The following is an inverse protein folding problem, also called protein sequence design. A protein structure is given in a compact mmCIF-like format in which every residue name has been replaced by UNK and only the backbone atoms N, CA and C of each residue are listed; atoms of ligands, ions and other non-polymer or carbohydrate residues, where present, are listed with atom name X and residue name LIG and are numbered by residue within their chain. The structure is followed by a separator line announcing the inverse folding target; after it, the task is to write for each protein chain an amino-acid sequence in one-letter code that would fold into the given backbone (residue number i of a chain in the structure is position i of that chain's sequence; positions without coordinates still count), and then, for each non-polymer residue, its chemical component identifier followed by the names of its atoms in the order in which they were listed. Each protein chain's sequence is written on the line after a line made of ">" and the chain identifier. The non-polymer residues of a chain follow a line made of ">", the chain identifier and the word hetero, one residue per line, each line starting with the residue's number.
data_IF_303293767977
#
_entry.id   IF_303293767977
#
_cell.length_a   1.000
_cell.length_b   1.000
_cell.length_c   1.000
_cell.angle_alpha   90.00
_cell.angle_beta   90.00
_cell.angle_gamma   90.00
#
_symmetry.space_group_name_H-M   'P 1'
#
loop_
_entity.id
_entity.type
_entity.pdbx_description
1 polymer ?
#
# COMPACT_ATOMS: atom_id res chain seq x y z
N UNK A 1 -30.66 -55.45 18.87
CA UNK A 1 -29.53 -53.74 19.77
C UNK A 1 -28.74 -53.71 18.45
N UNK A 2 -28.94 -52.95 17.49
CA UNK A 2 -28.12 -52.13 16.93
C UNK A 2 -27.30 -51.00 17.43
N UNK A 3 -26.16 -50.94 17.66
CA UNK A 3 -25.73 -49.98 17.86
C UNK A 3 -24.38 -49.51 17.00
N UNK A 4 -24.92 -48.84 15.86
CA UNK A 4 -23.94 -48.40 14.95
C UNK A 4 -23.34 -47.30 14.63
N UNK A 5 -22.48 -46.94 15.73
CA UNK A 5 -21.72 -45.16 15.84
C UNK A 5 -21.64 -44.70 14.24
N UNK A 6 -22.10 -43.83 14.12
CA UNK A 6 -21.50 -42.61 12.81
C UNK A 6 -20.75 -41.87 13.38
N UNK A 7 -19.25 -42.30 13.44
CA UNK A 7 -18.16 -41.08 12.90
C UNK A 7 -18.28 -40.37 12.03
N UNK A 8 -19.35 -39.23 12.08
CA UNK A 8 -19.21 -38.10 10.81
C UNK A 8 -17.76 -37.46 10.79
N UNK A 9 -16.77 -37.98 10.24
CA UNK A 9 -15.62 -37.22 10.26
C UNK A 9 -15.72 -36.17 9.97
N UNK A 10 -15.86 -34.95 10.03
CA UNK A 10 -15.75 -33.19 10.02
C UNK A 10 -14.82 -32.93 9.00
N UNK A 11 -14.71 -33.58 7.99
CA UNK A 11 -13.73 -33.24 6.78
C UNK A 11 -13.71 -31.37 6.58
N UNK A 12 -12.54 -30.64 7.56
CA UNK A 12 -12.49 -29.74 7.99
C UNK A 12 -12.13 -29.24 6.63
N UNK A 13 -12.83 -27.99 6.16
CA UNK A 13 -12.52 -27.48 4.99
C UNK A 13 -10.92 -26.74 4.27
N UNK A 14 -10.62 -27.34 3.22
CA UNK A 14 -9.44 -26.99 3.11
C UNK A 14 -9.20 -25.38 2.91
N UNK A 15 -7.85 -25.41 3.69
CA UNK A 15 -7.40 -23.86 4.11
C UNK A 15 -6.84 -23.30 2.98
N UNK A 16 -7.20 -21.88 2.88
CA UNK A 16 -6.80 -21.27 1.64
C UNK A 16 -5.26 -20.49 1.85
N UNK A 17 -4.46 -20.88 2.74
CA UNK A 17 -3.24 -20.79 2.97
C UNK A 17 -2.34 -21.76 3.78
N UNK A 18 -1.72 -22.31 3.56
CA UNK A 18 0.02 -22.54 3.97
C UNK A 18 0.89 -21.97 5.18
N UNK A 19 1.42 -22.31 6.09
CA UNK A 19 2.03 -22.06 7.19
C UNK A 19 3.50 -22.41 5.76
N UNK A 20 4.52 -21.49 6.19
CA UNK A 20 5.70 -21.51 4.99
C UNK A 20 6.81 -22.46 5.98
N UNK A 21 6.76 -23.77 5.63
CA UNK A 21 7.69 -24.79 6.45
C UNK A 21 9.03 -24.68 6.92
N UNK A 22 9.27 -25.05 7.76
CA UNK A 22 10.77 -24.30 8.54
C UNK A 22 11.71 -24.99 7.59
N UNK A 23 11.75 -26.36 6.81
CA UNK A 23 13.07 -26.64 6.32
C UNK A 23 13.30 -25.87 4.95
N UNK A 24 12.11 -25.46 4.31
CA UNK A 24 12.35 -24.73 3.12
C UNK A 24 12.54 -23.02 3.44
N UNK A 25 12.63 -22.78 4.73
CA UNK A 25 13.49 -21.29 5.25
C UNK A 25 14.91 -21.51 5.91
N UNK A 26 14.50 -22.39 6.35
CA UNK A 26 16.27 -23.11 6.34
C UNK A 26 17.34 -23.15 5.57
N UNK A 27 17.15 -23.99 4.10
CA UNK A 27 17.22 -24.14 3.14
C UNK A 27 17.20 -22.91 2.37
N UNK A 28 16.36 -22.09 2.12
CA UNK A 28 16.60 -20.82 1.59
C UNK A 28 18.19 -19.89 2.33
N UNK A 29 17.64 -19.94 3.23
CA UNK A 29 19.11 -18.88 4.01
C UNK A 29 20.29 -19.87 3.82
N UNK A 30 20.52 -21.11 4.15
CA UNK A 30 21.68 -21.86 3.88
C UNK A 30 22.02 -21.36 2.07
N UNK A 31 20.99 -21.78 1.53
CA UNK A 31 21.79 -21.10 -0.34
C UNK A 31 21.78 -19.62 -0.30
N UNK A 32 21.64 -18.73 0.37
CA UNK A 32 21.59 -17.35 0.42
C UNK A 32 22.61 -16.71 1.77
N UNK A 33 23.08 -17.56 2.19
CA UNK A 33 24.05 -16.31 3.53
C UNK A 33 24.57 -15.59 3.34
N UNK A 34 24.87 -14.79 1.69
CA UNK A 34 25.41 -13.95 1.90
C UNK A 34 24.33 -12.67 2.08
N UNK A 35 23.42 -13.10 2.12
CA UNK A 35 22.89 -11.87 2.65
C UNK A 35 22.45 -11.32 3.89
N UNK A 36 23.43 -12.42 5.01
CA UNK A 36 23.83 -11.38 6.46
C UNK A 36 24.93 -10.35 6.41
N UNK A 37 25.70 -10.16 5.17
CA UNK A 37 26.21 -9.09 5.34
C UNK A 37 26.09 -7.72 4.72
N UNK A 38 24.75 -7.45 4.46
CA UNK A 38 23.61 -6.37 4.39
C UNK A 38 22.83 -6.48 5.29
N UNK A 39 22.85 -6.74 6.41
CA UNK A 39 22.44 -6.48 7.93
C UNK A 39 23.17 -5.25 8.47
N UNK A 40 21.81 -4.49 8.53
CA UNK A 40 22.20 -2.93 9.64
C UNK A 40 21.47 -3.58 10.93
N UNK A 41 22.55 -3.24 12.04
CA UNK A 41 21.68 -3.07 13.45
C UNK A 41 21.73 -1.77 13.64
N UNK A 42 20.19 -0.86 13.33
CA UNK A 42 19.46 0.25 13.68
C UNK A 42 18.36 -0.25 14.47
N UNK A 43 18.50 0.21 15.41
CA UNK A 43 17.36 0.58 16.77
C UNK A 43 17.36 -0.85 17.04
N UNK A 44 16.03 -1.57 18.01
CA UNK A 44 15.61 -2.77 18.44
C UNK A 44 15.52 -4.10 17.48
N UNK A 45 15.46 -3.59 16.32
CA UNK A 45 14.83 -4.43 15.23
C UNK A 45 16.08 -4.10 14.03
N UNK A 46 17.17 -5.58 13.65
CA UNK A 46 18.08 -4.95 12.21
C UNK A 46 17.25 -5.22 11.08
N UNK A 47 18.14 -4.14 10.20
CA UNK A 47 17.52 -3.97 9.11
C UNK A 47 18.05 -4.60 7.81
N UNK A 48 17.51 -5.13 6.12
CA UNK A 48 18.27 -5.32 5.29
C UNK A 48 18.92 -4.12 4.50
N UNK A 49 19.88 -3.62 4.56
CA UNK A 49 20.76 -2.49 2.98
C UNK A 49 20.08 -2.90 1.98
N UNK A 50 18.78 -2.58 1.92
CA UNK A 50 18.25 -3.13 0.98
C UNK A 50 18.91 -2.42 -0.88
N UNK A 51 19.55 -1.17 -0.77
CA UNK A 51 20.99 -0.61 -1.64
C UNK A 51 21.46 -1.56 -1.93
N UNK A 52 22.31 -2.33 -0.83
CA UNK A 52 23.48 -3.15 -1.32
C UNK A 52 23.25 -4.49 -1.54
N UNK A 53 21.88 -5.40 -1.52
CA UNK A 53 21.50 -6.05 -1.78
C UNK A 53 20.95 -5.99 -3.21
N UNK A 54 20.64 -5.29 -3.59
CA UNK A 54 19.99 -4.88 -5.02
C UNK A 54 21.06 -4.22 -5.95
N UNK A 55 22.28 -4.06 -5.16
CA UNK A 55 23.65 -4.10 -6.11
C UNK A 55 24.19 -4.78 -6.10
N UNK A 56 24.26 -5.80 -5.50
CA UNK A 56 25.00 -7.16 -5.27
C UNK A 56 24.20 -8.19 -6.17
N UNK A 57 22.90 -8.27 -6.38
CA UNK A 57 21.70 -8.70 -6.94
C UNK A 57 22.35 -8.76 -8.73
N UNK A 58 22.86 -7.10 -9.01
CA UNK A 58 22.79 -6.70 -10.33
C UNK A 58 23.62 -7.26 -11.02
N UNK A 59 24.93 -7.30 -9.66
CA UNK A 59 25.95 -7.81 -10.32
C UNK A 59 26.00 -8.72 -10.63
N UNK A 60 25.33 -9.90 -9.55
CA UNK A 60 25.53 -11.37 -9.42
C UNK A 60 24.32 -11.67 -10.48
N UNK A 61 23.73 -11.02 -11.23
CA UNK A 61 22.73 -11.63 -12.41
C UNK A 61 23.94 -11.79 -13.68
N UNK A 62 24.79 -10.35 -13.90
CA UNK A 62 25.18 -10.39 -14.67
C UNK A 62 26.24 -11.62 -15.19
N UNK A 63 26.51 -11.94 -13.98
CA UNK A 63 27.81 -13.12 -13.81
C UNK A 63 27.34 -14.33 -13.67
N UNK A 64 25.28 -14.50 -13.69
CA UNK A 64 24.64 -15.35 -13.67
C UNK A 64 24.85 -16.30 -12.41
N UNK A 65 25.74 -15.99 -11.48
CA UNK A 65 26.21 -16.32 -10.27
C UNK A 65 24.83 -16.69 -9.14
N UNK A 66 23.85 -15.65 -8.95
CA UNK A 66 23.51 -15.46 -8.21
C UNK A 66 21.68 -15.00 -8.72
N UNK A 67 20.53 -16.01 -9.13
CA UNK A 67 18.93 -15.92 -9.35
C UNK A 67 18.41 -15.88 -8.04
N UNK A 68 17.53 -14.99 -7.58
CA UNK A 68 16.83 -15.20 -6.45
C UNK A 68 15.51 -14.59 -6.61
N UNK A 69 14.52 -15.31 -6.70
CA UNK A 69 13.24 -14.38 -7.29
C UNK A 69 12.60 -13.60 -6.02
N UNK A 70 11.83 -12.61 -6.49
CA UNK A 70 10.98 -11.58 -5.83
C UNK A 70 10.87 -12.40 -4.23
N UNK A 71 10.01 -13.52 -4.66
CA UNK A 71 9.38 -14.36 -3.35
C UNK A 71 10.73 -14.82 -2.46
N UNK A 72 11.36 -15.63 -3.09
CA UNK A 72 12.39 -15.58 -1.85
C UNK A 72 13.27 -15.03 -1.20
N UNK A 73 13.10 -13.55 -1.86
CA UNK A 73 14.42 -12.97 -1.30
C UNK A 73 12.83 -12.29 -0.04
N UNK A 74 12.16 -12.07 -0.81
CA UNK A 74 10.93 -11.94 0.30
C UNK A 74 10.58 -12.66 1.78
N UNK A 75 10.95 -14.12 1.20
CA UNK A 75 11.02 -15.16 2.28
C UNK A 75 12.01 -14.66 3.04
N UNK A 76 13.26 -14.77 2.84
CA UNK A 76 14.24 -14.59 3.04
C UNK A 76 14.52 -13.29 4.41
N UNK A 77 13.71 -12.05 3.92
CA UNK A 77 13.84 -10.70 4.90
C UNK A 77 12.32 -11.39 5.89
N UNK A 78 11.36 -11.55 5.38
CA UNK A 78 10.53 -11.92 6.04
C UNK A 78 11.06 -12.93 7.67
N UNK A 79 12.06 -13.67 7.25
CA UNK A 79 12.39 -14.92 8.45
C UNK A 79 13.64 -14.16 8.95
N UNK A 80 14.15 -12.65 8.52
CA UNK A 80 15.38 -12.29 9.12
C UNK A 80 14.49 -11.39 10.22
N UNK A 81 13.46 -10.77 10.06
CA UNK A 81 12.35 -10.16 10.46
C UNK A 81 11.34 -11.17 11.95
N UNK A 82 11.19 -12.08 11.72
CA UNK A 82 10.40 -12.87 12.38
C UNK A 82 11.57 -13.47 13.48
N UNK A 83 13.12 -13.81 12.96
CA UNK A 83 13.54 -14.07 14.50
C UNK A 83 14.20 -13.21 15.26
N UNK A 84 13.61 -12.19 14.79
CA UNK A 84 14.01 -10.75 16.06
C UNK A 84 12.75 -10.80 16.60
N UNK A 85 11.83 -11.10 16.53
CA UNK A 85 10.37 -10.69 17.17
C UNK A 85 10.37 -11.98 18.37
N UNK A 86 9.89 -11.66 18.90
CA UNK A 86 9.21 -11.69 20.36
C UNK A 86 8.85 -13.82 19.86
N UNK A 87 9.40 -14.80 20.53
CA UNK A 87 8.74 -15.90 19.67
C UNK A 87 7.24 -16.24 20.24
N UNK A 88 6.63 -16.08 18.85
CA UNK A 88 5.23 -17.19 17.94
C UNK A 88 4.56 -16.13 16.55
N UNK A 89 5.48 -15.40 15.96
CA UNK A 89 4.95 -15.05 14.54
C UNK A 89 6.05 -16.30 13.73
N UNK A 90 5.42 -16.39 12.86
CA UNK A 90 5.09 -17.65 11.56
C UNK A 90 4.75 -16.86 10.30
N UNK A 91 5.09 -16.90 9.34
CA UNK A 91 5.13 -16.88 7.80
C UNK A 91 4.12 -17.87 7.14
N UNK A 92 2.99 -16.66 6.75
CA UNK A 92 1.89 -17.46 6.29
C UNK A 92 2.00 -17.22 4.37
N UNK A 93 1.61 -18.24 3.48
CA UNK A 93 0.88 -17.93 2.30
C UNK A 93 0.03 -17.79 1.69
N UNK A 94 -0.50 -17.46 0.80
CA UNK A 94 -1.67 -18.15 -0.65
C UNK A 94 -1.64 -17.55 -2.00
N UNK A 95 -2.42 -17.48 -2.48
CA UNK A 95 -2.23 -17.64 -3.98
C UNK A 95 -1.43 -15.54 -4.58
N UNK A 96 -1.68 -15.05 -3.91
CA UNK A 96 -1.33 -13.43 -3.62
C UNK A 96 -0.65 -12.53 -2.94
N UNK A 97 -0.77 -13.74 -1.57
CA UNK A 97 0.08 -13.29 -0.30
C UNK A 97 0.80 -14.19 0.06
N UNK A 98 1.82 -13.29 1.53
CA UNK A 98 3.10 -13.83 2.27
C UNK A 98 2.63 -12.88 3.34
N UNK A 99 2.21 -12.99 4.52
CA UNK A 99 1.92 -12.81 5.91
C UNK A 99 2.64 -13.39 6.90
N UNK A 100 2.97 -12.40 7.06
CA UNK A 100 3.69 -12.36 8.41
C UNK A 100 3.12 -11.99 9.90
N UNK A 101 2.68 -13.21 10.36
CA UNK A 101 2.03 -13.15 12.04
C UNK A 101 1.97 -13.52 12.66
N UNK A 102 1.81 -13.50 13.95
CA UNK A 102 1.14 -14.82 15.32
C UNK A 102 -0.45 -14.84 15.50
N UNK A 103 -1.32 -14.49 14.29
CA UNK A 103 -2.67 -14.88 14.41
C UNK A 103 -3.11 -16.38 14.64
N UNK A 104 -4.00 -16.66 14.88
CA UNK A 104 -4.29 -17.92 14.88
C UNK A 104 -5.11 -18.36 13.53
N UNK A 105 -5.58 -19.91 13.67
CA UNK A 105 -5.64 -20.26 12.73
C UNK A 105 -6.92 -19.70 11.98
N UNK A 106 -7.56 -19.20 12.87
CA UNK A 106 -8.96 -18.93 12.83
C UNK A 106 -9.08 -17.26 12.28
N UNK A 107 -8.68 -16.26 12.74
CA UNK A 107 -7.75 -15.48 12.57
C UNK A 107 -7.73 -15.03 10.97
N UNK A 108 -6.14 -16.16 10.62
CA UNK A 108 -5.54 -16.28 9.20
C UNK A 108 -6.31 -16.46 8.76
N UNK A 109 -7.62 -17.85 8.70
CA UNK A 109 -8.26 -18.06 7.75
C UNK A 109 -9.37 -16.60 7.39
N UNK A 110 -10.21 -16.01 8.26
CA UNK A 110 -10.65 -14.90 7.73
C UNK A 110 -9.39 -14.14 6.97
N UNK A 111 -8.55 -13.65 7.28
CA UNK A 111 -7.55 -12.95 7.04
C UNK A 111 -7.39 -12.94 5.78
N UNK A 112 -6.75 -13.93 5.40
CA UNK A 112 -6.03 -14.57 3.69
C UNK A 112 -7.65 -14.10 2.88
N UNK A 113 -8.82 -14.87 3.25
CA UNK A 113 -10.16 -14.91 2.72
C UNK A 113 -10.57 -13.40 2.60
N UNK A 114 -10.28 -12.53 2.98
CA UNK A 114 -10.74 -10.94 3.13
C UNK A 114 -9.25 -10.58 1.82
N UNK A 115 -8.55 -10.36 2.12
CA UNK A 115 -7.08 -10.06 1.39
C UNK A 115 -7.13 -10.88 -0.18
N UNK A 116 -7.61 -11.80 -0.47
CA UNK A 116 -7.83 -12.49 -1.49
C UNK A 116 -9.05 -11.60 -2.02
N UNK A 117 -10.29 -11.59 -1.46
CA UNK A 117 -11.54 -11.32 -2.00
C UNK A 117 -11.14 -9.75 -2.47
N UNK A 118 -10.18 -8.99 -1.57
CA UNK A 118 -10.26 -7.46 -2.00
C UNK A 118 -9.07 -7.24 -3.34
N UNK A 119 -8.01 -8.51 -3.28
CA UNK A 119 -7.37 -7.92 -4.41
C UNK A 119 -7.98 -8.78 -5.84
N UNK A 120 -8.87 -9.71 -5.66
CA UNK A 120 -9.71 -9.55 -7.20
C UNK A 120 -10.57 -8.70 -7.17
N UNK A 121 -11.31 -8.38 -6.13
CA UNK A 121 -12.25 -6.43 -6.68
C UNK A 121 -11.07 -5.52 -7.24
N UNK A 122 -10.19 -5.15 -6.61
CA UNK A 122 -9.04 -3.96 -6.84
C UNK A 122 -8.54 -4.43 -8.26
N UNK A 123 -8.39 -5.81 -8.62
CA UNK A 123 -7.50 -6.20 -9.91
C UNK A 123 -8.60 -6.23 -11.20
N UNK A 124 -9.70 -6.11 -10.35
CA UNK A 124 -11.05 -5.84 -11.97
C UNK A 124 -11.12 -4.83 -11.60
N UNK A 125 -11.54 -3.78 -10.63
CA UNK A 125 -11.76 -2.24 -11.13
C UNK A 125 -11.19 -1.34 -11.64
N UNK A 126 -9.26 -1.94 -11.34
CA UNK A 126 -8.09 -1.10 -12.02
C UNK A 126 -7.38 -1.78 -13.29
N UNK A 127 -8.50 -2.57 -14.08
CA UNK A 127 -7.57 -3.30 -14.71
C UNK A 127 -7.34 -2.84 -15.99
N UNK A 128 -8.02 -2.06 -16.20
CA UNK A 128 -7.77 -0.60 -17.67
C UNK A 128 -6.56 0.16 -17.32
N UNK A 129 -6.11 0.41 -15.66
CA UNK A 129 -4.73 1.34 -15.39
C UNK A 129 -3.92 -0.11 -15.40
N UNK A 130 -3.97 -0.88 -14.30
CA UNK A 130 -3.23 -1.59 -14.27
C UNK A 130 -2.17 -2.08 -15.35
N UNK A 131 -0.59 -2.20 -15.04
CA UNK A 131 0.39 -2.99 -16.11
C UNK A 131 -0.04 -4.42 -16.39
N UNK A 132 -0.66 -5.04 -17.11
CA UNK A 132 -0.73 -6.55 -17.29
C UNK A 132 0.44 -7.07 -16.62
N UNK A 133 1.97 -6.79 -16.97
CA UNK A 133 3.09 -7.39 -16.58
C UNK A 133 3.51 -7.39 -15.26
N UNK A 134 3.14 -6.24 -14.66
CA UNK A 134 3.49 -5.62 -13.40
C UNK A 134 2.96 -6.88 -12.85
N UNK A 135 1.80 -7.76 -12.64
CA UNK A 135 1.12 -8.68 -11.96
C UNK A 135 1.97 -9.97 -12.36
N UNK A 136 1.96 -10.18 -13.46
CA UNK A 136 2.12 -11.30 -14.47
C UNK A 136 3.40 -11.90 -14.24
N UNK A 137 4.28 -11.26 -13.61
CA UNK A 137 5.47 -11.94 -12.79
C UNK A 137 5.43 -13.40 -11.94
N UNK A 138 5.08 -14.89 -12.82
CA UNK A 138 5.20 -15.79 -11.74
C UNK A 138 5.19 -16.11 -10.91
N UNK A 139 4.58 -16.33 -9.81
CA UNK A 139 4.60 -16.20 -8.34
C UNK A 139 4.86 -14.69 -7.33
N UNK A 140 4.75 -13.28 -8.05
CA UNK A 140 4.38 -12.43 -7.55
C UNK A 140 3.60 -12.64 -6.24
N UNK A 141 3.58 -11.91 -4.99
CA UNK A 141 2.77 -12.24 -3.88
C UNK A 141 2.81 -11.01 -3.10
N UNK A 142 1.80 -10.46 -2.46
CA UNK A 142 2.19 -8.82 -1.90
C UNK A 142 2.61 -9.58 -0.34
N UNK A 143 3.67 -8.75 0.16
CA UNK A 143 3.55 -8.83 1.75
C UNK A 143 3.30 -7.81 2.67
N UNK A 144 2.59 -8.88 3.87
CA UNK A 144 2.04 -8.35 5.14
C UNK A 144 2.54 -8.83 6.29
N UNK A 145 2.78 -7.28 6.79
CA UNK A 145 3.16 -7.86 8.01
C UNK A 145 1.97 -7.28 9.29
N UNK A 146 1.47 -8.38 10.10
CA UNK A 146 0.35 -8.21 10.85
C UNK A 146 0.90 -8.22 12.01
N UNK A 147 1.27 -7.00 13.00
CA UNK A 147 1.78 -6.59 14.14
C UNK A 147 0.72 -7.50 15.32
N UNK A 148 1.22 -7.20 16.28
CA UNK A 148 0.95 -8.38 17.35
C UNK A 148 -0.29 -7.26 18.15
N UNK A 149 0.03 -5.74 18.17
CA UNK A 149 -0.14 -4.66 18.78
C UNK A 149 0.33 -3.52 18.21
N UNK A 150 -0.53 -2.45 18.60
CA UNK A 150 0.37 -0.83 18.46
C UNK A 150 1.51 -0.17 18.54
N UNK A 151 2.01 -1.29 19.71
CA UNK A 151 3.34 -0.54 19.71
C UNK A 151 4.45 -0.95 19.41
N UNK A 152 4.18 -2.81 18.07
CA UNK A 152 5.25 -3.41 17.54
C UNK A 152 4.77 -2.65 16.38
N UNK A 153 3.68 -2.51 15.58
CA UNK A 153 3.49 -1.44 14.29
C UNK A 153 4.41 -0.61 14.84
N UNK A 154 4.44 0.90 15.43
CA UNK A 154 5.35 2.22 15.50
C UNK A 154 6.76 1.42 15.73
N UNK A 155 7.11 0.72 16.68
CA UNK A 155 8.22 -0.13 16.69
C UNK A 155 9.25 0.40 14.79
N UNK A 156 7.92 -0.70 14.46
CA UNK A 156 8.41 -1.11 13.12
C UNK A 156 8.59 0.25 11.93
N UNK A 157 7.27 0.57 12.26
CA UNK A 157 7.55 1.79 11.22
C UNK A 157 8.01 3.25 10.94
N UNK A 158 8.31 3.43 12.56
CA UNK A 158 9.32 4.73 12.81
C UNK A 158 10.74 4.63 12.08
N UNK A 159 11.30 3.30 11.88
CA UNK A 159 12.31 3.86 11.23
C UNK A 159 12.43 4.18 9.74
N UNK A 160 11.23 4.13 8.80
CA UNK A 160 10.43 4.85 7.64
C UNK A 160 10.52 6.48 7.45
N UNK A 161 10.11 6.74 8.80
CA UNK A 161 10.01 8.12 9.45
C UNK A 161 10.29 8.72 10.05
N UNK A 162 11.80 9.36 9.80
CA UNK A 162 12.67 9.32 10.84
C UNK A 162 12.58 10.96 11.62
N UNK A 163 11.85 11.75 11.08
CA UNK A 163 11.34 13.27 11.43
C UNK A 163 10.31 12.87 11.97
N UNK A 164 10.63 13.86 13.39
CA UNK A 164 9.49 14.34 14.77
C UNK A 164 8.21 14.62 14.45
N UNK A 165 7.34 14.00 13.09
CA UNK A 165 6.12 14.00 12.63
C UNK A 165 5.33 13.21 13.83
N UNK A 166 3.79 14.53 13.97
CA UNK A 166 3.13 13.84 14.68
C UNK A 166 2.16 12.93 13.88
N UNK A 167 2.32 11.80 13.75
CA UNK A 167 1.77 10.37 13.44
C UNK A 167 0.22 10.76 13.14
N UNK A 168 -0.68 11.21 12.19
CA UNK A 168 -1.72 10.69 12.35
C UNK A 168 -1.88 9.13 12.68
N UNK A 169 -2.72 8.45 13.67
CA UNK A 169 -2.84 7.15 13.93
C UNK A 169 -3.28 6.40 12.91
N UNK A 170 -2.27 5.84 12.05
CA UNK A 170 -2.39 4.84 11.24
C UNK A 170 -3.08 4.04 11.51
N UNK A 171 -3.96 3.90 10.46
CA UNK A 171 -3.97 2.25 11.14
C UNK A 171 -3.87 1.18 9.92
N UNK A 172 -2.58 1.19 9.30
CA UNK A 172 -1.17 1.04 8.70
C UNK A 172 -0.80 1.56 7.56
N UNK A 173 0.38 1.21 6.95
CA UNK A 173 1.15 2.00 6.01
C UNK A 173 1.61 0.83 4.78
N UNK A 174 1.53 1.30 3.81
CA UNK A 174 2.65 0.97 2.32
C UNK A 174 3.70 1.86 2.48
N UNK A 175 4.51 0.85 2.39
CA UNK A 175 6.37 1.13 2.46
C UNK A 175 7.22 0.74 1.18
N UNK A 176 7.63 1.65 0.43
CA UNK A 176 8.24 1.82 -0.48
C UNK A 176 9.35 1.80 -0.72
N UNK A 177 10.32 0.96 0.26
CA UNK A 177 11.07 0.96 0.37
C UNK A 177 11.75 -0.90 0.59
N UNK A 178 12.97 -0.96 -0.20
CA UNK A 178 13.41 -2.55 -0.42
C UNK A 178 12.13 -3.42 -1.12
N UNK A 179 11.72 -4.44 0.11
CA UNK A 179 10.46 -4.90 -0.75
C UNK A 179 9.31 -4.50 -0.85
N UNK A 180 8.50 -3.55 -1.21
CA UNK A 180 7.39 -3.25 -1.63
C UNK A 180 6.20 -4.25 -0.54
N UNK A 181 6.08 -3.55 0.98
CA UNK A 181 4.89 -4.28 1.94
C UNK A 181 4.13 -3.41 2.59
N UNK A 182 3.17 -3.93 3.39
CA UNK A 182 2.48 -3.46 3.65
C UNK A 182 2.34 -3.76 5.54
N UNK A 183 2.03 -2.62 6.21
CA UNK A 183 2.39 -3.23 8.05
C UNK A 183 1.06 -2.89 8.22
N UNK A 184 0.33 -3.62 9.13
CA UNK A 184 -1.02 -2.90 9.73
C UNK A 184 -1.00 -3.83 11.11
N UNK A 185 -1.48 -3.54 12.56
CA UNK A 185 -1.63 -3.73 13.61
C UNK A 185 -3.14 -4.90 13.10
N UNK A 186 -2.84 -5.57 14.64
CA UNK A 186 -3.94 -6.69 14.62
C UNK A 186 -5.00 -5.88 15.43
N UNK A 187 -6.34 -5.64 14.46
CA UNK A 187 -7.32 -5.00 14.78
C UNK A 187 -8.56 -5.62 13.77
N UNK A 188 -10.06 -4.79 14.70
CA UNK A 188 -10.84 -5.65 14.03
C UNK A 188 -11.57 -5.72 12.54
N UNK A 189 -11.79 -6.94 12.05
CA UNK A 189 -12.15 -7.08 10.48
C UNK A 189 -12.06 -5.94 9.47
N UNK A 190 -13.39 -5.15 10.01
CA UNK A 190 -14.00 -4.03 9.27
C UNK A 190 -12.35 -2.93 9.11
N UNK A 191 -12.07 -2.82 10.03
CA UNK A 191 -10.83 -1.52 10.24
C UNK A 191 -9.67 -2.52 9.28
N UNK A 192 -9.59 -3.33 9.13
CA UNK A 192 -8.82 -4.36 8.64
C UNK A 192 -9.03 -4.29 6.94
N UNK A 193 -10.26 -4.35 6.62
CA UNK A 193 -10.58 -4.55 5.28
C UNK A 193 -10.38 -3.55 4.50
N UNK A 194 -11.37 -2.35 5.22
CA UNK A 194 -10.61 -0.86 4.97
C UNK A 194 -8.68 -0.19 4.70
N UNK A 195 -8.34 -0.73 5.72
CA UNK A 195 -6.76 -0.25 5.36
C UNK A 195 -6.23 -1.42 4.34
N UNK A 196 -6.45 -2.45 3.85
CA UNK A 196 -5.71 -3.93 3.46
C UNK A 196 -6.66 -3.18 1.93
N UNK A 197 -7.60 -2.70 1.62
CA UNK A 197 -8.06 -2.13 0.78
C UNK A 197 -7.09 -0.68 0.11
N UNK A 198 -6.89 -0.16 1.25
CA UNK A 198 -6.38 1.15 0.48
C UNK A 198 -4.92 0.89 0.42
N UNK A 199 -4.26 0.21 1.40
CA UNK A 199 -2.89 -0.11 1.21
C UNK A 199 -2.50 -1.03 -0.25
N UNK A 200 -3.46 -1.97 -0.41
CA UNK A 200 -3.04 -2.99 -1.46
C UNK A 200 -3.37 -2.04 -2.83
N UNK A 201 -4.15 -1.10 -2.93
CA UNK A 201 -4.38 -0.07 -4.10
C UNK A 201 -2.93 0.61 -3.97
N UNK A 202 -2.36 0.68 -3.08
CA UNK A 202 -0.89 1.84 -3.80
C UNK A 202 0.21 0.67 -3.82
N UNK A 203 0.26 -0.52 -3.26
CA UNK A 203 0.96 -1.85 -3.90
C UNK A 203 0.51 -1.80 -5.10
N UNK A 204 -0.64 -2.04 -5.64
CA UNK A 204 -0.81 -2.69 -7.33
C UNK A 204 -0.52 -1.26 -8.26
N UNK A 205 -0.67 -0.32 -7.33
CA UNK A 205 -0.09 1.02 -8.67
C UNK A 205 1.40 1.44 -8.69
N UNK A 206 1.83 0.58 -7.67
CA UNK A 206 3.47 0.83 -7.38
C UNK A 206 4.28 1.36 -8.71
N UNK A 207 4.03 0.35 -9.96
CA UNK A 207 4.87 1.07 -10.95
C UNK A 207 4.45 2.16 -11.80
N UNK A 208 3.61 2.79 -10.77
CA UNK A 208 3.24 4.27 -11.41
C UNK A 208 3.23 5.05 -10.92
N UNK A 209 4.82 6.24 -11.44
CA UNK A 209 5.32 7.32 -10.87
C UNK A 209 3.81 8.61 -10.53
N UNK A 210 2.67 8.29 -9.96
CA UNK A 210 1.94 8.56 -9.60
C UNK A 210 2.16 10.43 -8.73
N UNK A 211 1.33 11.34 -9.40
CA UNK A 211 0.87 12.49 -8.41
C UNK A 211 0.70 11.57 -7.01
N UNK A 212 1.20 12.61 -5.43
CA UNK A 212 0.45 11.88 -4.18
C UNK A 212 -1.34 11.96 -4.26
N UNK A 213 -1.60 12.92 -4.65
CA UNK A 213 -3.12 13.12 -4.55
C UNK A 213 -4.38 12.39 -5.53
N UNK A 214 -3.51 11.61 -6.52
CA UNK A 214 -3.65 10.52 -8.03
C UNK A 214 -3.75 9.59 -6.84
N UNK A 215 -2.26 8.78 -6.46
CA UNK A 215 -2.07 7.71 -5.54
C UNK A 215 -3.49 7.85 -4.49
N UNK A 216 -3.50 8.94 -3.87
CA UNK A 216 -4.97 8.59 -2.50
C UNK A 216 -6.05 8.81 -3.14
N UNK A 217 -6.07 9.42 -3.76
CA UNK A 217 -7.89 9.67 -4.57
C UNK A 217 -8.19 8.06 -4.73
N UNK A 218 -7.47 7.27 -5.90
CA UNK A 218 -7.16 6.22 -6.11
C UNK A 218 -7.76 5.21 -4.73
N UNK A 219 -6.98 5.36 -3.82
CA UNK A 219 -6.57 4.53 -2.71
C UNK A 219 -7.80 4.74 -1.98
N UNK A 220 -8.17 5.58 -1.74
CA UNK A 220 -9.47 6.41 -0.86
C UNK A 220 -10.91 5.29 -1.62
N UNK A 221 -11.23 6.00 -2.80
CA UNK A 221 -12.37 5.84 -3.52
C UNK A 221 -11.93 3.95 -4.16
N UNK A 222 -11.13 3.44 -3.97
CA UNK A 222 -10.97 2.11 -4.00
C UNK A 222 -11.44 1.19 -2.75
N UNK A 223 -10.65 2.27 -1.54
CA UNK A 223 -11.51 1.57 -0.14
C UNK A 223 -13.06 1.89 -0.10
N UNK A 224 -13.46 2.88 -0.22
CA UNK A 224 -15.05 3.31 -0.15
C UNK A 224 -15.92 1.79 -1.33
N UNK A 225 -15.46 1.70 -2.30
CA UNK A 225 -15.85 0.95 -3.22
C UNK A 225 -15.81 -0.38 -2.54
N UNK A 226 -15.00 -0.79 -2.00
CA UNK A 226 -14.25 -2.60 -1.08
C UNK A 226 -15.13 -2.67 -0.01
N UNK A 227 -15.21 -1.36 0.67
CA UNK A 227 -15.76 -0.98 1.94
C UNK A 227 -17.01 -1.17 2.59
N UNK A 228 -17.74 -0.10 0.99
CA UNK A 228 -19.12 0.62 1.14
C UNK A 228 -19.21 1.40 2.19
N UNK A 229 -18.45 2.15 2.66
CA UNK A 229 -18.13 3.10 3.80
C UNK A 229 -17.59 4.14 3.33
N UNK A 230 -18.46 5.40 3.05
CA UNK A 230 -18.06 6.65 2.30
C UNK A 230 -17.86 7.89 3.27
N UNK A 231 -16.31 7.32 4.08
CA UNK A 231 -15.39 8.29 5.36
C UNK A 231 -15.37 9.67 4.81
N UNK A 232 -15.44 9.84 3.50
CA UNK A 232 -15.14 11.36 2.77
C UNK A 232 -16.66 11.69 2.20
N UNK A 233 -18.01 11.87 2.74
CA UNK A 233 -18.91 12.20 1.91
C UNK A 233 -18.98 13.77 2.08
N UNK A 234 -19.15 14.33 1.10
CA UNK A 234 -19.43 15.97 1.07
C UNK A 234 -20.63 16.17 2.06
N UNK A 235 -20.28 16.70 2.85
CA UNK A 235 -21.90 17.40 3.83
C UNK A 235 -21.73 19.02 4.28
N UNK A 236 -22.46 19.53 4.45
CA UNK A 236 -22.63 20.67 4.44
C UNK A 236 -21.52 21.57 5.31
N UNK A 237 -21.03 20.63 6.22
CA UNK A 237 -19.81 21.04 7.53
C UNK A 237 -18.98 20.43 6.65
N UNK A 238 -18.12 20.28 5.69
CA UNK A 238 -17.25 19.94 5.11
C UNK A 238 -17.01 20.71 4.18
N UNK A 239 -17.93 20.81 3.21
CA UNK A 239 -18.23 22.31 2.28
C UNK A 239 -17.54 23.47 2.94
N UNK A 240 -18.14 23.93 3.85
CA UNK A 240 -17.79 25.32 4.81
C UNK A 240 -16.43 25.03 4.35
N UNK A 241 -15.97 24.29 5.47
CA UNK A 241 -14.25 23.48 5.96
C UNK A 241 -14.18 24.01 4.50
N UNK A 242 -13.89 23.04 3.74
CA UNK A 242 -13.03 23.65 2.02
C UNK A 242 -13.43 24.84 1.94
N UNK A 243 -14.56 25.72 1.43
CA UNK A 243 -14.37 26.91 1.14
C UNK A 243 -13.60 27.53 2.22
N UNK A 244 -13.56 27.75 3.69
CA UNK A 244 -12.62 28.36 3.95
C UNK A 244 -11.05 27.89 4.32
N UNK A 245 -10.49 26.92 3.98
CA UNK A 245 -9.33 26.17 3.40
C UNK A 245 -8.31 26.73 2.59
N UNK A 246 -9.31 26.19 1.71
CA UNK A 246 -8.61 26.75 0.13
C UNK A 246 -8.83 27.57 -0.31
N UNK A 247 -7.34 27.93 -1.10
CA UNK A 247 -7.02 29.31 -1.50
C UNK A 247 -5.64 29.11 -2.71
N UNK A 248 -5.15 30.21 -2.93
CA UNK A 248 -4.06 29.74 -4.17
C UNK A 248 -2.77 29.50 -3.77
N UNK A 249 -2.23 29.51 -2.05
CA UNK A 249 -1.58 29.05 -1.71
C UNK A 249 -1.30 28.10 -1.09
N UNK A 250 -3.02 27.32 -0.15
CA UNK A 250 -3.04 26.09 0.52
C UNK A 250 -3.19 25.12 -0.42
N UNK A 251 -3.63 25.43 -1.86
CA UNK A 251 -3.83 24.43 -2.89
C UNK A 251 -2.34 23.51 -3.53
N UNK A 252 -1.03 24.46 -3.48
CA UNK A 252 -0.10 24.48 -3.72
C UNK A 252 0.32 23.07 -2.67
N UNK A 253 -0.08 23.24 -1.61
CA UNK A 253 0.07 22.11 -0.36
C UNK A 253 -0.55 20.85 -0.95
N UNK A 254 -1.41 20.64 -1.73
CA UNK A 254 -2.62 19.56 -2.22
C UNK A 254 -1.38 19.53 -3.45
N UNK A 255 -1.34 19.97 -4.03
CA UNK A 255 -0.74 19.92 -5.57
C UNK A 255 0.83 19.10 -5.52
N UNK A 256 1.50 19.19 -4.23
CA UNK A 256 2.92 19.20 -4.14
C UNK A 256 3.05 17.44 -3.36
N UNK A 257 1.88 17.59 -2.78
CA UNK A 257 1.58 16.27 -2.03
C UNK A 257 2.01 16.48 -0.32
N UNK A 258 2.48 17.59 -0.17
CA UNK A 258 2.81 18.35 1.68
C UNK A 258 1.69 18.53 2.18
N UNK A 259 0.79 18.94 2.08
CA UNK A 259 -0.10 18.84 2.69
C UNK A 259 -0.92 17.39 2.94
N UNK A 260 -0.68 16.10 2.45
CA UNK A 260 -1.17 15.06 2.99
C UNK A 260 -0.06 14.78 4.38
N UNK A 261 1.03 14.58 4.35
CA UNK A 261 1.73 14.58 5.26
C UNK A 261 1.25 15.31 6.43
N UNK A 262 0.85 16.60 6.78
CA UNK A 262 0.59 17.23 7.66
C UNK A 262 -0.40 16.98 8.51
N UNK A 263 -0.14 17.10 10.14
CA UNK A 263 -1.38 16.26 10.87
C UNK A 263 -2.76 17.49 11.16
N UNK A 264 -3.57 16.68 11.16
CA UNK A 264 -5.13 17.32 11.58
C UNK A 264 -5.74 17.92 9.78
N UNK A 265 -5.83 18.75 9.75
CA UNK A 265 -7.34 19.00 8.98
C UNK A 265 -7.18 19.64 7.76
N UNK A 266 -5.20 19.95 7.61
CA UNK A 266 -4.72 19.60 5.95
C UNK A 266 -5.18 18.77 5.24
N UNK A 267 -4.58 17.47 6.11
CA UNK A 267 -4.18 16.18 5.51
C UNK A 267 -5.81 15.29 5.28
N UNK A 268 -6.52 15.75 6.46
CA UNK A 268 -7.94 15.73 6.45
C UNK A 268 -8.57 15.72 4.71
N UNK A 269 -8.66 17.07 4.70
CA UNK A 269 -8.96 18.27 3.41
C UNK A 269 -8.47 17.73 2.15
N UNK A 270 -7.01 17.32 2.21
CA UNK A 270 -6.22 16.49 1.38
C UNK A 270 -6.53 15.11 1.03
N UNK A 271 -6.90 14.19 1.24
CA UNK A 271 -7.95 13.08 1.52
C UNK A 271 -9.10 13.22 0.61
N UNK A 272 -9.82 13.92 1.28
CA UNK A 272 -11.29 14.73 0.92
C UNK A 272 -11.50 15.00 -0.71
N UNK A 273 -10.13 16.49 -0.45
CA UNK A 273 -9.97 16.87 -2.04
C UNK A 273 -10.14 15.66 -3.28
N UNK A 274 -8.82 15.03 -2.79
CA UNK A 274 -8.42 13.44 -3.75
C UNK A 274 -9.28 13.04 -4.19
N UNK A 275 -10.15 12.28 -3.07
CA UNK A 275 -11.66 11.40 -3.16
C UNK A 275 -12.19 11.88 -4.54
N UNK A 276 -12.69 13.54 -4.20
CA UNK A 276 -13.93 14.26 -4.98
C UNK A 276 -13.20 14.40 -6.28
N UNK A 277 -12.03 14.62 -6.69
CA UNK A 277 -11.58 15.06 -8.00
C UNK A 277 -11.49 13.50 -8.58
N UNK A 278 -10.67 12.77 -8.18
CA UNK A 278 -10.16 11.40 -8.84
C UNK A 278 -11.76 10.84 -9.13
N UNK A 279 -12.56 11.26 -8.29
CA UNK A 279 -14.34 10.02 -8.57
C UNK A 279 -14.64 11.28 -9.25
N UNK A 280 -14.96 12.66 -10.26
CA UNK A 280 -15.01 13.40 -10.67
C UNK A 280 -14.48 13.17 -12.00
N UNK A 281 -13.29 12.80 -12.01
CA UNK A 281 -12.61 12.79 -13.13
C UNK A 281 -12.95 11.21 -13.83
N UNK A 282 -12.86 10.52 -13.11
CA UNK A 282 -13.40 8.90 -13.41
C UNK A 282 -14.68 8.79 -13.90
N UNK A 283 -15.65 9.98 -14.04
CA UNK A 283 -16.68 9.37 -14.88
C UNK A 283 -16.86 9.52 -16.38
N UNK A 284 -15.90 10.01 -16.37
CA UNK A 284 -15.42 9.87 -18.07
C UNK A 284 -14.54 9.03 -18.37
N UNK A 285 -14.42 7.70 -18.12
CA UNK A 285 -13.42 6.39 -17.48
C UNK A 285 -12.29 6.17 -18.89
N UNK A 286 -12.29 6.91 -19.83
CA UNK A 286 -11.44 6.28 -21.09
C UNK A 286 -10.46 7.28 -20.79
N UNK A 287 -10.85 8.96 -20.70
CA UNK A 287 -9.83 9.78 -20.54
C UNK A 287 -9.51 9.57 -19.04
N UNK A 288 -10.00 9.24 -18.32
CA UNK A 288 -9.33 9.20 -16.64
C UNK A 288 -8.27 7.97 -16.74
N UNK A 289 -8.30 6.44 -17.69
CA UNK A 289 -7.40 5.82 -17.76
C UNK A 289 -6.12 6.43 -18.39
N UNK A 290 -6.28 6.50 -19.37
CA UNK A 290 -4.86 7.74 -20.07
C UNK A 290 -4.79 9.04 -19.55
N UNK A 291 -5.49 9.61 -18.36
CA UNK A 291 -4.76 10.37 -17.70
C UNK A 291 -4.06 9.83 -16.26
N UNK A 292 -4.20 8.89 -15.70
CA UNK A 292 -3.75 8.20 -14.61
C UNK A 292 -2.38 7.50 -15.77
N UNK A 293 -2.71 7.22 -16.41
CA UNK A 293 -1.30 6.24 -17.37
C UNK A 293 0.00 7.60 -17.25
N UNK A 294 -0.43 8.64 -17.37
CA UNK A 294 0.65 9.55 -18.49
C UNK A 294 0.69 10.65 -16.83
N UNK A 295 -0.19 10.73 -15.99
CA UNK A 295 0.19 11.75 -14.93
C UNK A 295 1.34 11.63 -14.10
N UNK A 296 2.49 12.53 -13.89
CA UNK A 296 3.58 12.16 -12.94
C UNK A 296 3.73 12.88 -11.86
N UNK A 297 4.12 12.86 -11.11
CA UNK A 297 4.71 13.48 -9.44
C UNK A 297 4.98 15.19 -9.87
N UNK A 298 6.55 15.28 -10.87
CA UNK A 298 6.78 16.18 -10.93
C UNK A 298 6.21 17.83 -11.11
N UNK A 299 5.04 17.72 -12.05
CA UNK A 299 3.83 18.15 -12.03
C UNK A 299 2.56 18.41 -11.79
N UNK A 300 2.39 17.56 -10.99
CA UNK A 300 1.20 16.88 -9.93
C UNK A 300 0.16 16.59 -11.20
N UNK A 301 0.69 16.06 -12.53
CA UNK A 301 -0.11 15.72 -13.32
C UNK A 301 -0.86 16.59 -14.68
N UNK A 302 -0.21 17.61 -14.22
CA UNK A 302 -0.86 18.93 -15.09
C UNK A 302 -0.63 18.67 -16.97
N UNK A 303 0.32 18.24 -17.15
CA UNK A 303 0.62 17.96 -18.60
C UNK A 303 0.15 16.93 -19.14
N UNK A 304 -0.41 16.13 -18.53
CA UNK A 304 -1.31 14.73 -18.41
C UNK A 304 -3.00 15.61 -18.72
N UNK A 305 -3.12 16.44 -17.69
CA UNK A 305 -4.53 17.71 -17.36
C UNK A 305 -5.02 17.91 -18.88
N UNK A 306 -3.55 18.46 -19.39
CA UNK A 306 -4.22 19.35 -20.79
C UNK A 306 -3.95 18.54 -21.98
N UNK A 307 -3.31 17.26 -21.95
CA UNK A 307 -3.37 16.66 -22.84
C UNK A 307 -4.70 15.68 -23.09
N UNK A 308 -5.02 15.24 -22.50
CA UNK A 308 -6.20 14.59 -22.11
C UNK A 308 -7.74 15.27 -21.89
N UNK A 309 -7.89 15.90 -21.03
CA UNK A 309 -8.78 16.84 -20.85
C UNK A 309 -8.99 18.14 -21.25
N UNK A 310 -7.71 18.13 -22.32
CA UNK A 310 -7.86 20.13 -22.61
C UNK A 310 -7.39 21.62 -22.49
N UNK A 311 -7.51 20.58 -20.47
CA UNK A 311 -6.84 22.04 -19.62
C UNK A 311 -6.96 21.32 -18.78
N UNK A 312 -6.23 22.62 -17.86
CA UNK A 312 -5.47 22.51 -16.92
C UNK A 312 -6.07 21.79 -15.46
N UNK A 313 -5.70 21.48 -14.49
CA UNK A 313 -6.11 20.88 -13.33
C UNK A 313 -7.05 22.16 -11.83
N UNK A 314 -5.68 23.64 -12.73
CA UNK A 314 -6.47 24.93 -11.87
C UNK A 314 -7.97 24.74 -12.35
N UNK A 315 -8.57 24.60 -13.42
CA UNK A 315 -9.89 24.96 -13.49
C UNK A 315 -10.41 23.72 -13.73
N UNK A 316 -10.39 22.49 -13.09
CA UNK A 316 -11.32 21.59 -12.11
C UNK A 316 -11.30 21.87 -10.88
N UNK A 317 -11.04 22.51 -10.08
CA UNK A 317 -10.86 23.01 -8.88
C UNK A 317 -11.54 24.26 -8.97
N UNK A 318 -11.32 25.33 -9.76
CA UNK A 318 -12.42 26.53 -9.91
C UNK A 318 -13.84 26.12 -10.15
N UNK A 319 -14.54 25.08 -10.54
CA UNK A 319 -15.42 24.45 -10.48
C UNK A 319 -16.28 24.25 -9.33
N UNK A 320 -14.88 24.07 -8.07
CA UNK A 320 -15.56 23.60 -6.62
C UNK A 320 -15.41 25.20 -5.67
N UNK A 321 -14.54 25.90 -5.66
CA UNK A 321 -14.60 27.30 -5.10
C UNK A 321 -14.45 28.71 -5.74
N UNK A 322 -14.47 28.23 -6.76
CA UNK A 322 -14.83 29.83 -7.83
C UNK A 322 -13.61 30.02 -8.45
N UNK A 323 -13.66 31.48 -8.60
CA UNK A 323 -12.51 31.70 -9.73
C UNK A 323 -11.17 32.28 -8.78
N UNK A 324 -10.36 31.72 -9.17
CA UNK A 324 -8.87 31.93 -8.89
C UNK A 324 -7.38 30.95 -9.38
N UNK A 325 -6.36 31.38 -9.52
CA UNK A 325 -5.48 30.59 -9.95
C UNK A 325 -4.76 29.43 -8.92
N UNK A 326 -5.48 28.45 -9.16
CA UNK A 326 -5.34 27.21 -8.52
C UNK A 326 -4.52 25.63 -9.14
N UNK A 327 -3.63 26.72 -10.59
CA UNK A 327 -3.21 25.64 -11.44
C UNK A 327 -1.65 25.19 -10.59
N UNK A 328 -1.10 23.39 -10.80
CA UNK A 328 -0.27 23.37 -10.15
C UNK A 328 1.26 24.08 -10.51
N UNK A 329 1.65 24.47 -9.31
CA UNK A 329 2.84 25.39 -9.52
C UNK A 329 4.20 24.74 -8.95
N UNK A 330 4.63 24.22 -9.64
CA UNK A 330 5.96 23.22 -9.44
C UNK A 330 7.48 23.77 -9.00
N UNK A 331 7.66 25.11 -9.74
CA UNK A 331 8.17 25.77 -9.51
C UNK A 331 8.19 26.61 -7.90
N UNK A 332 7.04 26.47 -7.94
CA UNK A 332 7.25 26.94 -5.91
C UNK A 332 7.10 26.67 -5.14
N UNK A 333 7.20 24.92 -5.32
CA UNK A 333 7.16 23.86 -4.44
C UNK A 333 8.65 23.85 -3.94
N UNK A 334 9.11 23.75 -2.50
CA UNK A 334 10.27 23.41 -1.95
C UNK A 334 10.91 22.08 -3.03
N UNK A 335 12.12 22.00 -3.34
CA UNK A 335 12.79 20.77 -4.32
C UNK A 335 12.72 19.50 -3.06
N UNK A 336 11.78 19.22 -2.81
CA UNK A 336 11.98 17.94 -1.58
C UNK A 336 12.40 16.29 -2.40
N UNK A 337 13.09 16.38 -2.29
CA UNK A 337 13.82 15.03 -2.33
C UNK A 337 12.74 13.31 -3.12
#
# INVERSE_FOLDING_TARGET
>A
MGLLSLFKTQRSRPKIFQKVSHELLSELAENNAWLSDYLEHQDKIARINWQGVFTYLEQSAVDKKHLITHQELTLLWLNQLRSQLSQQFFIYQSDHFIILSNGDDKFLNKLFKMTEAIYRRIKSALADILDPKFDAAENFKHPIFVTSDIDLYYDYVSYFYPEDGEFQQSSGVFLRYGINHFVVPESEFEQLEAVVAHELTHAMLSHLSLPVWVDEGLAVNTETMITRQANYRLNPQKNSRHNDFWNEKTIQEFWSGEGFQKPGETSELCYHLAQIIVASMAEEHPSFVEFVRNAKYPDSGEAAAYKVFGGSLGAIIEQFFGPGDWSPKPDQWSANQ
#
